data_IF_912553076793
#
_entry.id   IF_912553076793
#
_cell.length_a   1.000
_cell.length_b   1.000
_cell.length_c   1.000
_cell.angle_alpha   90.00
_cell.angle_beta   90.00
_cell.angle_gamma   90.00
#
_symmetry.space_group_name_H-M   'P 1'
#
loop_
_entity.id
_entity.type
_entity.pdbx_description
1 polymer ?
#
# COMPACT_ATOMS: atom_id res chain seq x y z
N UNK A 1 -6.20 -17.65 -27.39
CA UNK A 1 -5.55 -17.84 -26.12
C UNK A 1 -4.35 -19.19 -25.95
N UNK A 2 -3.26 -19.19 -25.21
CA UNK A 2 -2.39 -20.43 -24.67
C UNK A 2 -3.43 -21.64 -24.13
N UNK A 3 -2.63 -22.84 -24.32
CA UNK A 3 -3.59 -23.82 -23.90
C UNK A 3 -2.66 -24.05 -22.18
N UNK A 4 -3.76 -24.20 -21.13
CA UNK A 4 -3.33 -24.67 -20.16
C UNK A 4 -2.09 -25.43 -19.67
N UNK A 5 -1.84 -26.57 -20.50
CA UNK A 5 -0.23 -26.78 -20.86
C UNK A 5 0.86 -25.84 -21.17
N UNK A 6 0.22 -25.29 -22.28
CA UNK A 6 1.62 -24.61 -22.62
C UNK A 6 1.84 -23.13 -21.59
N UNK A 7 0.74 -22.72 -20.89
CA UNK A 7 1.05 -21.73 -19.92
C UNK A 7 2.12 -22.34 -18.52
N UNK A 8 1.68 -23.44 -18.39
CA UNK A 8 2.48 -24.46 -17.29
C UNK A 8 3.91 -24.51 -18.02
N UNK A 9 3.75 -24.76 -19.00
CA UNK A 9 4.93 -25.22 -19.66
C UNK A 9 6.05 -23.76 -20.07
N UNK A 10 5.59 -22.73 -20.19
CA UNK A 10 6.57 -21.61 -19.82
C UNK A 10 6.77 -21.02 -19.08
N UNK A 11 5.66 -21.52 -17.57
CA UNK A 11 5.56 -20.73 -16.56
C UNK A 11 7.10 -21.86 -15.43
N UNK A 12 7.23 -22.96 -15.88
CA UNK A 12 8.35 -23.97 -15.52
C UNK A 12 9.26 -23.69 -16.42
N UNK A 13 9.66 -23.18 -17.82
CA UNK A 13 10.82 -22.74 -18.28
C UNK A 13 11.72 -21.00 -17.86
N UNK A 14 10.58 -20.29 -17.21
CA UNK A 14 10.79 -19.05 -16.92
C UNK A 14 11.34 -19.63 -15.68
N UNK A 15 10.26 -20.13 -14.42
CA UNK A 15 11.14 -20.08 -13.48
C UNK A 15 12.42 -20.54 -13.16
N UNK A 16 12.65 -21.80 -13.60
CA UNK A 16 14.24 -22.54 -13.61
C UNK A 16 15.01 -21.72 -14.08
N UNK A 17 14.80 -20.60 -15.52
CA UNK A 17 15.80 -19.39 -15.70
C UNK A 17 15.96 -18.24 -14.63
N UNK A 18 14.64 -18.50 -14.06
CA UNK A 18 14.84 -17.28 -12.57
C UNK A 18 16.37 -18.01 -11.68
N UNK A 19 15.52 -18.91 -11.51
CA UNK A 19 15.97 -19.49 -10.31
C UNK A 19 17.58 -19.72 -10.79
N UNK A 20 17.88 -20.18 -11.41
CA UNK A 20 19.62 -20.61 -11.80
C UNK A 20 20.10 -19.05 -12.04
N UNK A 21 19.04 -18.15 -12.27
CA UNK A 21 19.96 -16.29 -12.52
C UNK A 21 19.79 -16.02 -11.30
N UNK A 22 18.97 -16.07 -10.16
CA UNK A 22 18.76 -15.07 -9.21
C UNK A 22 19.42 -15.66 -8.19
N UNK A 23 19.23 -17.28 -8.00
CA UNK A 23 19.82 -17.66 -6.65
C UNK A 23 20.43 -18.83 -7.11
N UNK A 24 21.79 -18.33 -6.85
CA UNK A 24 22.64 -18.83 -6.65
C UNK A 24 22.94 -19.42 -5.20
N UNK A 25 22.63 -20.21 -4.35
CA UNK A 25 22.64 -20.13 -2.82
C UNK A 25 22.33 -22.27 -2.67
N UNK A 26 23.50 -22.44 -1.67
CA UNK A 26 24.15 -21.97 -0.97
C UNK A 26 25.19 -20.92 -1.94
N UNK A 27 25.69 -20.05 -1.49
CA UNK A 27 26.89 -19.15 -1.79
C UNK A 27 28.14 -18.67 -0.63
N UNK A 28 29.01 -17.99 -0.77
CA UNK A 28 29.84 -17.35 0.12
C UNK A 28 29.43 -16.38 0.81
N UNK A 29 28.17 -15.74 0.49
CA UNK A 29 27.91 -14.38 1.10
C UNK A 29 26.83 -15.02 2.06
N UNK A 30 26.16 -16.24 1.56
CA UNK A 30 25.08 -16.77 2.43
C UNK A 30 25.04 -18.25 2.56
N UNK A 31 26.34 -18.76 2.76
CA UNK A 31 26.37 -20.23 3.02
C UNK A 31 25.09 -20.72 3.56
N UNK A 32 24.19 -20.41 4.20
CA UNK A 32 23.29 -21.24 5.34
C UNK A 32 21.35 -21.25 4.33
N UNK A 33 21.57 -20.33 3.06
CA UNK A 33 20.44 -20.47 2.61
C UNK A 33 20.06 -21.46 1.58
N UNK A 34 19.02 -21.59 1.62
CA UNK A 34 18.75 -22.90 0.82
C UNK A 34 16.92 -22.58 -0.34
N UNK A 35 17.19 -22.82 -1.29
CA UNK A 35 16.20 -22.45 -2.57
C UNK A 35 15.68 -23.52 -3.06
N UNK A 36 14.10 -23.13 -2.38
CA UNK A 36 13.23 -24.43 -3.09
C UNK A 36 11.95 -23.94 -4.34
N UNK A 37 11.90 -24.94 -5.44
CA UNK A 37 11.44 -24.08 -6.14
C UNK A 37 9.85 -24.77 -6.15
N UNK A 38 8.57 -24.52 -6.39
CA UNK A 38 7.20 -25.27 -6.04
C UNK A 38 6.40 -25.57 -7.36
N UNK A 39 7.50 -25.60 -8.58
CA UNK A 39 6.74 -25.99 -10.10
C UNK A 39 7.55 -27.20 -10.23
N UNK A 40 7.17 -27.97 -11.00
CA UNK A 40 6.04 -28.55 -11.01
C UNK A 40 4.92 -28.93 -9.95
N UNK A 41 5.63 -29.26 -9.30
CA UNK A 41 5.48 -29.88 -7.58
C UNK A 41 5.56 -28.83 -6.48
N UNK A 42 4.08 -28.96 -5.58
CA UNK A 42 4.46 -27.89 -4.03
C UNK A 42 5.63 -28.77 -3.43
N UNK A 43 6.80 -28.24 -2.84
CA UNK A 43 7.60 -28.99 -2.35
C UNK A 43 7.52 -27.99 -0.61
N UNK A 44 7.51 -26.55 -0.47
CA UNK A 44 7.36 -26.17 0.34
C UNK A 44 6.48 -25.20 0.65
N UNK A 45 5.65 -24.93 1.71
CA UNK A 45 4.71 -23.75 1.60
C UNK A 45 4.91 -22.94 2.89
N UNK A 46 4.77 -21.72 2.84
CA UNK A 46 4.34 -20.69 3.71
C UNK A 46 3.01 -20.52 4.07
N UNK A 47 3.50 -20.52 5.96
CA UNK A 47 1.71 -20.37 6.21
C UNK A 47 1.39 -19.14 6.72
N UNK A 48 0.05 -19.11 6.34
CA UNK A 48 -0.43 -17.61 6.50
C UNK A 48 -1.35 -17.54 7.84
N UNK A 49 -1.14 -16.63 8.32
CA UNK A 49 -1.77 -16.04 10.36
C UNK A 49 -2.83 -16.34 9.62
N UNK A 50 -3.77 -17.07 8.79
CA UNK A 50 -5.29 -16.89 9.03
C UNK A 50 -5.57 -18.77 9.59
N UNK A 51 -4.32 -19.27 9.47
CA UNK A 51 -4.36 -20.79 9.10
C UNK A 51 -4.27 -20.93 7.58
N UNK A 52 -3.77 -21.94 7.05
CA UNK A 52 -3.44 -22.41 5.86
C UNK A 52 -2.47 -22.26 5.48
N UNK A 53 -2.03 -22.80 4.20
CA UNK A 53 -0.34 -22.68 3.30
C UNK A 53 -0.41 -22.07 1.88
N UNK A 54 0.40 -21.45 1.59
CA UNK A 54 0.51 -20.75 0.61
C UNK A 54 1.59 -21.54 -0.17
N UNK A 55 1.74 -21.51 -1.58
CA UNK A 55 2.80 -22.45 -2.14
C UNK A 55 3.59 -21.03 -3.35
N UNK A 56 3.93 -19.97 -3.02
CA UNK A 56 4.91 -19.03 -3.95
C UNK A 56 5.68 -20.01 -4.53
N UNK A 57 6.10 -19.59 -5.72
CA UNK A 57 6.87 -20.40 -6.79
C UNK A 57 8.13 -20.57 -6.54
N UNK A 58 8.40 -19.46 -5.85
CA UNK A 58 10.17 -19.89 -4.84
C UNK A 58 9.98 -19.68 -3.63
N UNK A 59 10.68 -20.45 -2.73
CA UNK A 59 10.69 -20.18 -1.41
C UNK A 59 12.31 -19.92 -1.14
N UNK A 60 12.81 -18.81 -0.50
CA UNK A 60 14.44 -19.02 -0.06
C UNK A 60 14.10 -18.94 1.94
N UNK A 61 14.95 -20.21 2.32
CA UNK A 61 15.37 -20.10 3.77
C UNK A 61 16.34 -20.02 4.26
N UNK A 62 16.78 -19.65 5.29
CA UNK A 62 17.81 -19.88 6.34
C UNK A 62 17.69 -20.89 7.16
N UNK A 63 18.85 -22.08 7.10
CA UNK A 63 19.38 -22.88 7.96
C UNK A 63 19.93 -22.49 9.21
N UNK A 64 19.93 -23.22 10.09
CA UNK A 64 19.09 -24.57 10.41
C UNK A 64 17.97 -23.60 10.97
N UNK A 65 16.84 -24.65 10.74
CA UNK A 65 14.91 -24.30 10.58
C UNK A 65 14.16 -23.92 9.69
N UNK A 66 14.54 -23.55 8.52
CA UNK A 66 13.86 -23.35 7.33
C UNK A 66 13.08 -21.71 7.67
N UNK A 67 13.28 -20.91 8.33
CA UNK A 67 13.04 -19.57 8.45
C UNK A 67 13.19 -19.23 6.93
N UNK A 68 11.66 -18.58 6.73
CA UNK A 68 11.31 -17.90 5.20
C UNK A 68 11.96 -16.38 5.46
N UNK A 69 13.52 -16.28 4.73
CA UNK A 69 13.90 -15.25 4.02
C UNK A 69 13.63 -14.56 3.42
N UNK A 70 12.89 -15.16 2.52
CA UNK A 70 11.89 -14.23 1.00
C UNK A 70 10.91 -15.44 0.68
N UNK A 71 10.23 -14.96 -0.21
CA UNK A 71 8.99 -15.62 -0.77
C UNK A 71 9.20 -15.05 -1.94
N UNK A 72 9.22 -15.64 -3.63
CA UNK A 72 8.92 -14.91 -5.38
C UNK A 72 7.93 -15.50 -5.48
N UNK A 73 7.14 -14.92 -6.44
CA UNK A 73 5.78 -15.53 -7.20
C UNK A 73 6.29 -14.96 -8.48
N UNK A 74 5.59 -15.91 -9.68
CA UNK A 74 6.27 -15.63 -10.78
C UNK A 74 4.71 -15.51 -11.90
N UNK A 75 4.40 -14.34 -12.08
CA UNK A 75 3.12 -13.96 -13.21
C UNK A 75 3.18 -13.95 -14.69
N UNK A 76 2.55 -14.55 -15.42
CA UNK A 76 2.47 -14.68 -16.86
C UNK A 76 2.00 -13.45 -17.03
N UNK A 77 1.54 -13.08 -18.14
CA UNK A 77 0.81 -11.53 -18.86
C UNK A 77 -0.40 -11.86 -19.06
N UNK A 78 -0.94 -12.87 -18.87
CA UNK A 78 -2.43 -12.93 -18.36
C UNK A 78 -2.81 -12.91 -17.09
N UNK A 79 -1.74 -13.21 -16.11
CA UNK A 79 -1.88 -13.36 -14.90
C UNK A 79 -1.53 -12.21 -14.02
N UNK A 80 -0.89 -11.05 -14.39
CA UNK A 80 -1.21 -9.43 -13.95
C UNK A 80 -2.56 -9.16 -13.76
N UNK A 81 -3.57 -9.60 -12.76
CA UNK A 81 -4.99 -9.42 -12.88
C UNK A 81 -4.91 -8.52 -11.22
N UNK A 82 -6.10 -8.09 -11.14
CA UNK A 82 -6.94 -7.61 -9.87
C UNK A 82 -7.32 -9.06 -9.00
N UNK A 83 -7.75 -9.73 -9.34
CA UNK A 83 -8.08 -11.19 -8.83
C UNK A 83 -6.93 -11.80 -8.25
N UNK A 84 -5.98 -12.19 -8.89
CA UNK A 84 -4.25 -12.39 -8.35
C UNK A 84 -3.75 -11.65 -7.80
N UNK A 85 -3.70 -10.30 -8.05
CA UNK A 85 -3.23 -9.49 -6.69
C UNK A 85 -3.66 -9.80 -4.98
N UNK A 86 -5.16 -9.48 -4.78
CA UNK A 86 -6.05 -9.98 -3.95
C UNK A 86 -5.78 -11.39 -3.61
N UNK A 87 -5.93 -12.36 -4.34
CA UNK A 87 -6.32 -13.74 -4.07
C UNK A 87 -4.38 -14.33 -3.63
N UNK A 88 -3.47 -14.14 -4.48
CA UNK A 88 -1.99 -15.06 -4.40
C UNK A 88 -1.17 -13.57 -3.63
N UNK A 89 -1.00 -12.65 -4.37
CA UNK A 89 0.33 -12.08 -3.97
C UNK A 89 -0.28 -10.99 -2.77
N UNK A 90 -1.23 -10.96 -2.20
CA UNK A 90 -1.61 -9.91 -0.56
C UNK A 90 -1.05 -10.65 0.36
N UNK A 91 -1.83 -11.83 0.37
CA UNK A 91 -1.74 -12.78 1.24
C UNK A 91 0.15 -13.25 1.18
N UNK A 92 0.57 -13.38 0.24
CA UNK A 92 1.83 -14.21 0.37
C UNK A 92 2.79 -12.51 0.64
N UNK A 93 2.80 -12.07 0.68
CA UNK A 93 3.34 -10.35 1.37
C UNK A 93 3.03 -9.62 2.44
N UNK A 94 1.88 -10.41 3.02
CA UNK A 94 1.92 -10.08 4.51
C UNK A 94 2.26 -11.34 5.65
N UNK A 95 3.01 -12.31 5.04
CA UNK A 95 3.30 -13.29 5.67
C UNK A 95 4.96 -13.57 4.99
N UNK A 96 5.46 -13.38 3.96
CA UNK A 96 7.18 -13.12 3.64
C UNK A 96 7.03 -12.01 2.72
N UNK A 97 8.48 -11.24 2.84
CA UNK A 97 8.94 -10.48 2.10
C UNK A 97 9.37 -11.33 0.62
N UNK A 98 7.87 -10.54 -0.04
CA UNK A 98 7.59 -10.69 -1.56
C UNK A 98 8.66 -10.13 -2.76
N UNK A 99 9.01 -11.13 -3.71
CA UNK A 99 9.67 -10.53 -4.70
C UNK A 99 8.59 -10.74 -5.77
N UNK A 100 8.14 -10.13 -6.61
CA UNK A 100 6.94 -10.23 -7.81
C UNK A 100 8.03 -9.96 -9.23
N UNK A 101 8.11 -11.37 -9.51
CA UNK A 101 8.25 -11.37 -10.96
C UNK A 101 7.16 -11.55 -12.27
N UNK A 102 7.64 -10.51 -13.02
CA UNK A 102 6.30 -9.80 -13.76
C UNK A 102 6.95 -9.60 -15.40
N UNK A 103 5.97 -10.37 -16.18
CA UNK A 103 6.54 -9.78 -18.06
C UNK A 103 6.99 -8.54 -18.01
N UNK A 104 8.23 -8.36 -19.09
CA UNK A 104 8.60 -6.97 -19.19
C UNK A 104 7.24 -6.12 -19.86
N UNK A 105 6.69 -4.82 -19.71
CA UNK A 105 6.10 -4.30 -20.21
C UNK A 105 4.80 -4.44 -19.09
N UNK A 106 4.71 -4.97 -18.22
CA UNK A 106 3.42 -5.23 -17.05
C UNK A 106 3.93 -4.85 -16.06
N UNK A 107 5.16 -4.44 -15.83
CA UNK A 107 5.59 -3.84 -14.56
C UNK A 107 4.67 -2.41 -14.13
N UNK A 108 4.16 -1.65 -14.94
CA UNK A 108 3.33 -0.28 -14.46
C UNK A 108 1.75 -1.06 -14.07
N UNK A 109 1.44 -1.80 -14.89
CA UNK A 109 0.37 -2.54 -14.08
C UNK A 109 0.09 -3.16 -12.89
N UNK A 110 1.00 -4.19 -12.62
CA UNK A 110 1.40 -4.73 -11.23
C UNK A 110 1.65 -4.01 -10.02
N UNK A 111 2.72 -2.44 -10.47
CA UNK A 111 2.54 -1.80 -9.21
C UNK A 111 1.46 -1.08 -9.04
N UNK A 112 0.18 -0.65 -9.90
CA UNK A 112 -0.54 0.00 -9.71
C UNK A 112 -1.71 -1.16 -8.77
N UNK A 113 -1.36 -2.69 -9.19
CA UNK A 113 -2.76 -3.41 -9.02
C UNK A 113 -2.15 -3.67 -7.26
N UNK A 114 -1.07 -3.74 -6.62
CA UNK A 114 -0.13 -3.93 -5.84
C UNK A 114 -0.50 -2.52 -4.87
N UNK A 115 -0.12 -1.68 -5.12
CA UNK A 115 -0.42 -0.18 -4.58
C UNK A 115 -2.15 -0.30 -4.27
N UNK A 116 -3.01 -0.70 -5.12
CA UNK A 116 -4.46 -0.16 -5.24
C UNK A 116 -5.06 -1.78 -4.08
N UNK A 117 -3.99 -2.32 -3.87
CA UNK A 117 -5.04 -3.58 -2.94
C UNK A 117 -4.02 -3.57 -1.46
N UNK A 118 -2.94 -2.15 -1.52
CA UNK A 118 -2.06 -2.22 0.41
C UNK A 118 -1.08 -3.33 0.51
N UNK A 119 -0.58 -3.96 -1.01
CA UNK A 119 0.77 -5.33 -1.30
C UNK A 119 1.81 -4.12 -1.04
N UNK A 120 2.30 -5.13 -0.08
CA UNK A 120 4.13 -4.24 0.59
C UNK A 120 5.22 -5.24 -0.37
N UNK A 121 5.52 -4.74 -1.61
CA UNK A 121 6.54 -6.08 -2.57
C UNK A 121 7.92 -5.19 -1.71
N UNK A 122 8.51 -6.06 -1.42
CA UNK A 122 9.70 -6.20 -1.31
C UNK A 122 10.55 -5.80 -2.24
N UNK A 123 10.52 -6.49 -3.60
CA UNK A 123 10.94 -5.95 -4.77
C UNK A 123 10.08 -6.62 -5.82
N UNK A 124 10.32 -5.67 -7.20
CA UNK A 124 9.21 -6.22 -7.94
C UNK A 124 10.68 -5.88 -9.83
N UNK A 125 10.65 -7.59 -10.02
CA UNK A 125 11.35 -7.42 -10.98
C UNK A 125 10.98 -7.85 -12.44
N UNK A 126 11.14 -7.28 -13.49
CA UNK A 126 10.81 -7.45 -14.61
C UNK A 126 11.54 -8.61 -15.51
N UNK A 127 11.07 -9.84 -16.40
CA UNK A 127 11.88 -10.64 -16.95
C UNK A 127 11.30 -10.94 -18.29
N UNK A 128 12.44 -10.81 -19.48
CA UNK A 128 12.20 -11.19 -20.65
C UNK A 128 12.53 -12.20 -21.27
N UNK A 129 12.22 -13.25 -21.88
CA UNK A 129 13.06 -14.41 -22.06
C UNK A 129 13.86 -14.05 -23.68
N UNK A 130 14.88 -14.22 -23.63
CA UNK A 130 15.57 -14.05 -24.45
C UNK A 130 15.05 -15.25 -25.76
N UNK A 131 15.19 -14.79 -27.01
CA UNK A 131 14.92 -16.07 -28.36
C UNK A 131 16.41 -17.33 -28.03
N UNK A 132 15.91 -18.40 -28.48
CA UNK A 132 17.09 -19.67 -28.91
C UNK A 132 17.78 -18.98 -27.45
N UNK A 133 17.67 -20.00 -25.99
CA UNK A 133 18.63 -20.28 -25.11
C UNK A 133 19.15 -19.28 -24.49
N UNK A 134 19.33 -18.14 -25.00
CA UNK A 134 20.25 -17.31 -24.51
C UNK A 134 20.02 -16.72 -23.17
N UNK A 135 19.38 -17.27 -22.18
CA UNK A 135 18.84 -17.03 -20.92
C UNK A 135 17.60 -16.08 -20.79
N UNK A 136 17.72 -15.98 -19.66
CA UNK A 136 16.91 -14.82 -19.22
C UNK A 136 17.07 -13.69 -19.03
N UNK A 137 16.58 -12.22 -19.10
CA UNK A 137 17.03 -10.76 -19.28
C UNK A 137 15.66 -10.82 -18.23
N UNK A 138 16.65 -10.21 -16.60
CA UNK A 138 15.83 -9.33 -15.33
C UNK A 138 16.50 -7.98 -15.42
N UNK A 139 14.91 -7.32 -15.10
CA UNK A 139 15.32 -5.84 -14.98
C UNK A 139 14.40 -5.36 -13.32
N UNK A 140 15.70 -4.76 -12.59
CA UNK A 140 14.86 -3.89 -11.42
C UNK A 140 13.67 -3.17 -11.96
N UNK A 141 12.21 -2.95 -11.84
CA UNK A 141 11.62 -2.04 -12.23
C UNK A 141 11.11 -1.52 -10.39
N UNK A 142 10.93 -1.69 -9.70
CA UNK A 142 10.49 -1.25 -7.94
C UNK A 142 11.65 -2.34 -6.87
N UNK A 143 12.24 -1.02 -6.00
CA UNK A 143 12.32 -1.84 -4.87
C UNK A 143 11.85 -0.97 -3.84
N UNK A 144 11.10 -2.05 -2.82
CA UNK A 144 10.74 -1.28 -1.64
C UNK A 144 11.42 -0.92 -0.55
N UNK A 145 10.76 -0.27 0.25
CA UNK A 145 11.63 0.43 1.26
C UNK A 145 12.18 -1.06 2.12
N UNK A 146 13.63 -1.14 2.29
CA UNK A 146 14.02 -2.70 3.10
C UNK A 146 13.93 -2.72 4.50
N UNK A 147 12.31 -3.10 4.33
CA UNK A 147 11.98 -3.11 5.62
C UNK A 147 12.43 -4.05 6.66
N UNK A 148 13.27 -5.16 6.04
CA UNK A 148 13.75 -5.84 6.80
C UNK A 148 14.95 -5.79 7.30
N UNK A 149 15.83 -4.99 6.82
CA UNK A 149 17.25 -4.90 7.05
C UNK A 149 17.97 -4.21 8.09
N UNK A 150 16.83 -3.48 9.03
CA UNK A 150 17.33 -3.27 10.15
C UNK A 150 16.81 -4.55 11.11
N UNK A 151 15.54 -5.11 10.65
CA UNK A 151 14.87 -5.67 11.91
C UNK A 151 15.30 -7.48 11.83
N UNK A 152 15.41 -7.66 10.87
CA UNK A 152 15.48 -9.49 10.38
C UNK A 152 16.98 -9.48 11.37
N UNK A 153 17.80 -8.86 11.56
CA UNK A 153 18.88 -9.12 12.13
C UNK A 153 18.44 -8.98 13.66
N UNK A 154 17.80 -8.33 14.33
CA UNK A 154 17.41 -8.63 15.84
C UNK A 154 16.03 -9.31 16.08
N UNK A 155 15.23 -10.32 15.16
CA UNK A 155 14.22 -11.02 15.61
C UNK A 155 15.06 -12.19 16.05
N UNK A 156 14.16 -12.37 17.24
CA UNK A 156 14.88 -14.05 17.36
C UNK A 156 14.25 -15.33 16.60
N UNK A 157 14.68 -15.79 16.19
CA UNK A 157 14.55 -17.18 15.48
C UNK A 157 13.27 -17.87 15.39
N UNK A 158 12.79 -17.81 17.09
CA UNK A 158 10.88 -18.17 17.50
C UNK A 158 10.06 -16.93 17.13
N UNK A 159 10.29 -15.63 16.37
CA UNK A 159 9.45 -14.78 16.14
C UNK A 159 9.38 -15.02 14.27
N UNK A 160 10.63 -16.00 13.76
CA UNK A 160 10.36 -15.44 12.11
C UNK A 160 9.25 -16.43 12.07
N UNK A 161 8.90 -16.16 10.91
CA UNK A 161 7.80 -17.49 9.73
C UNK A 161 8.62 -18.28 9.33
N UNK A 162 8.29 -19.72 9.75
CA UNK A 162 8.52 -20.60 9.38
C UNK A 162 8.23 -21.70 7.69
N UNK A 163 9.09 -21.76 7.49
CA UNK A 163 8.31 -22.39 5.94
C UNK A 163 8.38 -23.94 6.22
N UNK A 164 7.57 -24.84 5.61
CA UNK A 164 7.20 -26.00 5.86
C UNK A 164 7.61 -27.38 4.54
N UNK A 165 8.06 -27.99 4.49
CA UNK A 165 8.46 -29.03 3.56
C UNK A 165 7.84 -29.89 3.82
N UNK A 166 6.62 -30.38 2.47
CA UNK A 166 5.79 -31.30 2.22
C UNK A 166 6.35 -33.09 2.68
N UNK A 167 7.94 -33.37 2.72
CA UNK A 167 8.32 -34.57 2.95
C UNK A 167 7.74 -34.26 4.56
N UNK A 168 7.80 -33.66 5.52
CA UNK A 168 8.21 -33.87 6.59
C UNK A 168 6.12 -33.98 7.30
N UNK A 169 5.52 -34.29 6.31
CA UNK A 169 3.58 -34.02 5.95
C UNK A 169 3.88 -35.42 6.77
N UNK A 170 4.26 -36.45 5.89
CA UNK A 170 4.40 -37.97 6.08
C UNK A 170 4.98 -38.35 7.45
N UNK A 171 5.74 -37.69 8.61
CA UNK A 171 6.22 -37.73 8.79
C UNK A 171 4.95 -37.43 10.32
N UNK A 172 4.87 -35.84 10.72
CA UNK A 172 4.07 -35.25 11.22
C UNK A 172 2.26 -35.75 11.40
N UNK A 173 1.79 -36.31 10.11
CA UNK A 173 0.92 -36.95 9.98
C UNK A 173 1.05 -38.41 10.17
N UNK A 174 1.77 -39.13 10.41
CA UNK A 174 2.54 -39.98 11.07
C UNK A 174 2.29 -40.15 12.86
N UNK A 175 2.85 -39.06 12.97
CA UNK A 175 2.36 -38.69 14.57
C UNK A 175 0.74 -38.46 15.22
N UNK A 176 0.03 -37.93 14.05
CA UNK A 176 -1.23 -37.55 14.43
C UNK A 176 -2.17 -38.93 14.73
N UNK A 177 -1.28 -39.87 13.86
CA UNK A 177 -2.38 -41.07 13.55
C UNK A 177 -1.87 -41.57 15.37
N UNK A 178 -3.72 -41.89 15.84
CA UNK A 178 -3.42 -42.62 16.89
C UNK A 178 -2.81 -44.19 16.37
N UNK A 179 -1.99 -44.65 17.25
CA UNK A 179 -1.42 -45.93 16.89
C UNK A 179 -2.61 -47.11 16.97
N UNK A 180 -2.31 -47.43 15.75
CA UNK A 180 -3.48 -48.40 15.29
C UNK A 180 -3.77 -49.43 16.97
N UNK A 181 -5.15 -49.69 17.59
CA UNK A 181 -5.50 -50.56 18.35
C UNK A 181 -4.79 -51.79 17.66
N UNK A 182 -3.91 -52.48 18.53
CA UNK A 182 -3.56 -53.73 18.20
C UNK A 182 -4.99 -54.80 18.86
N UNK A 183 -6.11 -55.20 17.88
CA UNK A 183 -6.71 -56.41 17.71
C UNK A 183 -7.36 -56.58 16.15
N UNK A 184 -6.55 -57.62 15.86
CA UNK A 184 -7.70 -59.24 15.78
C UNK A 184 -8.44 -59.05 15.35
N UNK A 185 -8.67 -60.02 14.02
CA UNK A 185 -9.86 -60.76 13.80
C UNK A 185 -10.44 -59.86 12.15
N UNK A 186 -10.59 -60.66 11.18
CA UNK A 186 -11.16 -61.11 10.08
C UNK A 186 -11.98 -59.47 9.34
N UNK A 187 -11.41 -59.75 8.05
CA UNK A 187 -11.59 -58.83 7.16
C UNK A 187 -12.79 -59.95 5.92
N UNK A 188 -13.89 -59.39 5.86
CA UNK A 188 -14.56 -60.05 4.44
C UNK A 188 -13.99 -59.35 3.31
N UNK A 189 -13.92 -59.78 2.28
CA UNK A 189 -13.45 -58.99 0.79
C UNK A 189 -14.63 -58.46 0.55
N UNK A 190 -13.88 -57.07 -0.07
CA UNK A 190 -15.30 -56.12 -0.13
C UNK A 190 -14.98 -56.05 -2.05
N UNK A 191 -16.35 -56.04 -2.76
CA UNK A 191 -16.94 -56.38 -3.80
C UNK A 191 -16.05 -54.76 -4.65
N UNK A 192 -15.83 -54.54 -6.16
CA UNK A 192 -15.69 -53.53 -6.78
C UNK A 192 -16.80 -52.57 -7.02
N UNK A 193 -16.50 -51.18 -6.86
CA UNK A 193 -17.31 -50.12 -7.28
C UNK A 193 -18.17 -49.79 -8.47
N UNK A 194 -19.35 -50.20 -9.00
CA UNK A 194 -19.77 -50.00 -9.93
C UNK A 194 -20.07 -48.20 -10.79
N UNK A 195 -20.07 -48.17 -11.46
CA UNK A 195 -20.08 -47.15 -12.93
C UNK A 195 -21.15 -46.29 -11.90
N UNK A 196 -20.92 -44.68 -12.30
CA UNK A 196 -21.49 -43.65 -12.23
C UNK A 196 -21.87 -43.02 -13.49
N UNK A 197 -23.27 -42.56 -14.01
CA UNK A 197 -23.18 -42.07 -15.58
C UNK A 197 -23.14 -40.54 -14.68
N UNK A 198 -22.36 -40.18 -16.37
CA UNK A 198 -21.93 -38.58 -16.75
C UNK A 198 -23.53 -37.48 -16.37
N UNK A 199 -23.20 -36.34 -15.55
CA UNK A 199 -23.87 -35.47 -15.52
C UNK A 199 -23.98 -33.93 -16.73
N UNK A 200 -24.72 -34.52 -17.46
CA UNK A 200 -24.73 -33.02 -18.25
C UNK A 200 -25.30 -31.78 -17.71
N UNK A 201 -24.23 -31.09 -17.90
CA UNK A 201 -24.11 -29.67 -17.61
C UNK A 201 -24.91 -28.35 -18.67
N UNK A 202 -25.92 -27.94 -18.37
CA UNK A 202 -26.75 -27.12 -19.12
C UNK A 202 -26.34 -25.42 -18.94
N UNK A 203 -26.02 -24.65 -20.12
CA UNK A 203 -25.50 -23.27 -19.83
C UNK A 203 -26.69 -22.54 -19.80
N UNK A 204 -26.52 -21.47 -18.51
CA UNK A 204 -27.28 -20.58 -18.72
C UNK A 204 -27.00 -18.58 -19.46
N UNK A 205 -27.63 -19.10 -20.23
CA UNK A 205 -27.89 -17.70 -20.82
C UNK A 205 -28.61 -16.58 -20.80
N UNK A 206 -28.24 -15.31 -20.48
CA UNK A 206 -29.14 -14.52 -19.75
C UNK A 206 -27.88 -13.49 -19.65
N UNK A 207 -27.60 -12.39 -19.81
CA UNK A 207 -26.67 -11.33 -19.57
C UNK A 207 -27.45 -9.94 -20.55
N UNK A 208 -28.80 -9.37 -20.02
CA UNK A 208 -29.27 -7.96 -20.33
C UNK A 208 -28.55 -6.96 -19.88
N UNK A 209 -28.47 -6.14 -20.78
CA UNK A 209 -27.06 -5.44 -20.01
C UNK A 209 -27.98 -3.99 -19.57
N UNK A 210 -27.92 -3.56 -18.66
CA UNK A 210 -28.54 -2.81 -17.64
C UNK A 210 -27.68 -1.27 -17.53
N UNK A 211 -27.82 -0.31 -18.07
CA UNK A 211 -26.85 0.58 -18.54
C UNK A 211 -27.46 1.60 -17.44
N UNK A 212 -27.45 1.71 -16.04
CA UNK A 212 -27.47 2.15 -15.21
C UNK A 212 -26.75 3.63 -14.82
N UNK A 213 -27.78 5.14 -15.40
CA UNK A 213 -27.44 6.31 -14.69
C UNK A 213 -26.74 6.52 -13.78
N UNK A 214 -25.41 6.96 -13.50
CA UNK A 214 -24.83 6.94 -12.25
C UNK A 214 -25.02 8.48 -11.79
N UNK A 215 -25.84 8.41 -10.35
CA UNK A 215 -26.03 9.35 -9.73
C UNK A 215 -24.72 9.94 -9.02
N UNK A 216 -24.53 11.09 -9.52
CA UNK A 216 -23.19 11.65 -9.19
C UNK A 216 -23.33 12.03 -7.50
N UNK A 217 -22.90 10.82 -6.48
CA UNK A 217 -22.88 11.08 -5.49
C UNK A 217 -22.11 12.00 -5.14
N UNK A 218 -22.60 13.18 -4.42
CA UNK A 218 -21.61 14.68 -3.87
C UNK A 218 -20.60 14.10 -2.92
N UNK A 219 -19.70 14.55 -3.11
CA UNK A 219 -18.65 13.82 -2.13
C UNK A 219 -18.93 13.80 -1.01
N UNK A 220 -19.15 12.57 0.02
CA UNK A 220 -19.41 13.16 1.11
C UNK A 220 -18.64 13.48 2.11
N UNK A 221 -18.83 14.78 2.75
CA UNK A 221 -17.31 15.57 3.30
C UNK A 221 -17.13 14.38 4.69
N UNK A 222 -15.94 13.41 4.64
CA UNK A 222 -15.81 12.64 5.63
C UNK A 222 -15.01 13.74 6.53
N UNK A 223 -15.58 13.96 7.79
CA UNK A 223 -14.76 14.50 8.76
C UNK A 223 -14.59 13.55 9.51
N UNK A 224 -13.04 13.89 9.46
CA UNK A 224 -12.33 12.95 10.65
C UNK A 224 -12.75 12.36 11.60
N UNK A 225 -12.12 10.84 11.98
CA UNK A 225 -12.32 10.16 13.02
C UNK A 225 -12.20 10.96 14.42
N UNK A 226 -13.37 11.05 15.58
CA UNK A 226 -12.57 12.12 16.71
C UNK A 226 -11.60 11.70 17.34
N UNK A 227 -10.63 12.72 17.51
CA UNK A 227 -9.28 12.59 18.11
C UNK A 227 -9.47 12.93 19.26
N UNK A 228 -8.39 12.25 20.58
CA UNK A 228 -8.76 12.59 22.16
C UNK A 228 -7.17 13.25 22.31
N UNK A 229 -6.55 13.42 21.45
CA UNK A 229 -5.31 14.15 21.06
C UNK A 229 -5.21 15.97 21.81
N UNK A 230 -6.20 16.45 21.45
CA UNK A 230 -6.28 17.69 21.72
C UNK A 230 -6.96 17.80 23.33
N UNK A 231 -7.81 16.76 23.61
CA UNK A 231 -7.98 16.93 25.02
C UNK A 231 -6.90 16.65 26.08
N UNK A 232 -6.53 15.87 25.15
CA UNK A 232 -5.23 15.49 26.45
C UNK A 232 -3.93 16.90 26.20
N UNK A 233 -3.51 17.63 25.20
CA UNK A 233 -2.91 18.43 25.09
C UNK A 233 -3.93 19.67 25.98
N UNK A 234 -5.09 19.80 26.26
CA UNK A 234 -5.75 20.97 26.67
C UNK A 234 -5.38 20.83 28.14
N UNK A 235 -5.36 19.53 28.81
CA UNK A 235 -5.57 19.57 30.33
C UNK A 235 -4.15 19.25 30.39
N UNK A 236 -2.91 19.04 29.80
CA UNK A 236 -1.20 19.19 29.63
C UNK A 236 -1.20 20.41 30.46
N UNK A 237 -1.39 21.17 29.32
CA UNK A 237 -0.87 22.86 29.61
C UNK A 237 -1.93 23.34 30.43
N UNK A 238 -3.10 23.02 31.27
CA UNK A 238 -3.89 23.64 32.25
C UNK A 238 -3.17 23.21 33.42
N UNK A 239 -2.69 21.50 33.62
CA UNK A 239 -1.16 21.09 34.75
C UNK A 239 -0.55 21.64 34.73
N UNK A 240 0.07 21.82 33.16
CA UNK A 240 1.33 22.64 33.79
C UNK A 240 1.53 24.05 34.28
N UNK A 241 0.52 24.84 33.46
CA UNK A 241 0.11 26.20 34.14
C UNK A 241 -0.04 26.34 35.73
N UNK A 242 -1.04 25.63 36.10
CA UNK A 242 -1.12 24.99 38.01
C UNK A 242 0.41 24.33 38.13
N UNK A 243 1.20 23.83 37.82
CA UNK A 243 2.25 23.49 38.11
C UNK A 243 3.41 24.56 38.24
N UNK A 244 3.65 25.34 37.56
CA UNK A 244 4.00 26.54 37.39
C UNK A 244 4.01 27.79 38.66
N UNK A 245 3.08 27.65 39.05
CA UNK A 245 2.02 28.19 40.51
C UNK A 245 2.59 27.66 41.63
N UNK A 246 2.35 26.51 41.37
CA UNK A 246 2.02 25.70 42.80
C UNK A 246 3.31 25.01 43.54
N UNK A 247 3.72 23.74 42.31
CA UNK A 247 4.80 23.10 42.65
C UNK A 247 5.22 22.33 41.42
N UNK A 248 6.40 22.20 41.14
CA UNK A 248 7.30 21.44 40.13
C UNK A 248 6.72 20.30 39.80
N UNK A 249 6.50 19.42 40.55
CA UNK A 249 5.67 18.09 40.42
C UNK A 249 4.57 17.69 39.61
N UNK A 250 3.72 19.04 39.70
CA UNK A 250 2.60 18.93 38.74
C UNK A 250 3.03 19.33 37.48
N UNK A 251 4.30 19.79 37.12
CA UNK A 251 4.56 20.73 35.78
C UNK A 251 5.15 19.58 35.16
N UNK A 252 5.62 18.33 36.14
CA UNK A 252 5.93 17.14 35.23
C UNK A 252 4.65 16.21 34.69
N UNK A 253 3.82 16.58 35.51
CA UNK A 253 2.01 15.63 35.03
C UNK A 253 2.07 16.58 33.95
N UNK A 254 2.06 17.50 33.88
CA UNK A 254 1.64 18.47 32.49
C UNK A 254 2.05 17.84 31.37
N UNK A 255 3.90 18.51 31.39
CA UNK A 255 4.62 17.81 30.53
C UNK A 255 4.45 16.16 30.07
N UNK A 256 3.91 15.40 30.77
CA UNK A 256 3.91 14.08 30.52
C UNK A 256 2.50 13.97 29.86
N UNK A 257 1.46 14.69 30.31
CA UNK A 257 0.26 14.64 29.27
C UNK A 257 0.82 15.23 27.62
N UNK A 258 1.53 16.15 27.74
CA UNK A 258 1.07 16.76 26.49
C UNK A 258 2.34 15.64 25.64
N UNK A 259 3.36 15.09 26.11
CA UNK A 259 3.68 14.31 25.70
C UNK A 259 2.97 13.12 25.04
N UNK A 260 2.04 12.51 25.80
CA UNK A 260 1.20 11.28 25.50
C UNK A 260 0.24 12.32 24.39
N UNK A 261 -0.30 13.29 24.47
CA UNK A 261 -1.37 13.78 23.62
C UNK A 261 -0.20 14.18 21.94
N UNK A 262 0.89 14.63 22.07
CA UNK A 262 1.85 14.54 20.84
C UNK A 262 1.76 13.17 20.06
N UNK A 263 2.31 12.03 21.26
CA UNK A 263 2.89 10.68 20.61
C UNK A 263 1.42 10.24 20.00
N UNK A 264 -0.24 10.43 20.85
CA UNK A 264 -0.84 10.06 19.98
C UNK A 264 -1.47 10.45 18.93
N UNK A 265 -1.22 12.13 19.09
CA UNK A 265 -1.97 12.71 17.70
C UNK A 265 -1.09 12.11 16.36
N UNK A 266 0.23 12.17 16.64
CA UNK A 266 0.99 11.59 15.58
C UNK A 266 1.02 9.97 15.41
N UNK A 267 0.67 8.81 16.14
CA UNK A 267 -0.34 7.46 15.88
C UNK A 267 -1.63 7.39 14.69
N UNK A 268 -2.11 8.61 15.55
CA UNK A 268 -3.24 8.82 14.78
C UNK A 268 -2.85 9.13 13.38
N UNK A 269 -2.23 10.18 12.85
CA UNK A 269 -1.79 10.92 11.76
C UNK A 269 -1.20 9.63 11.23
N UNK A 270 -0.15 8.81 11.93
CA UNK A 270 0.58 7.52 10.94
C UNK A 270 -0.50 6.57 10.43
N UNK A 271 -1.11 6.52 11.52
CA UNK A 271 -2.48 5.54 10.98
C UNK A 271 -3.30 5.85 10.09
N UNK A 272 -3.51 7.26 9.93
CA UNK A 272 -4.54 7.80 8.71
C UNK A 272 -3.18 7.76 7.39
N UNK A 273 -2.09 7.83 7.50
CA UNK A 273 -1.39 7.81 5.99
C UNK A 273 -1.66 6.26 5.82
N UNK A 274 -0.84 5.44 6.51
CA UNK A 274 -1.16 3.61 6.31
C UNK A 274 -2.67 3.43 6.27
N UNK A 275 -4.00 4.22 6.40
CA UNK A 275 -4.91 3.45 6.09
C UNK A 275 -5.18 3.84 4.98
N UNK A 276 -4.53 4.95 4.07
CA UNK A 276 -4.47 5.29 2.62
C UNK A 276 -4.76 6.92 2.34
N UNK A 277 -4.74 7.79 3.68
CA UNK A 277 -5.13 9.33 3.10
C UNK A 277 -6.24 9.25 2.66
N UNK A 278 -6.49 10.66 2.26
CA UNK A 278 -7.33 11.13 1.27
C UNK A 278 -7.04 10.51 -0.11
N UNK A 279 -7.61 9.74 -0.66
CA UNK A 279 -6.95 8.93 -2.06
C UNK A 279 -6.54 10.02 -3.17
N UNK A 280 -7.54 11.02 -2.96
CA UNK A 280 -6.78 12.22 -4.08
C UNK A 280 -5.55 13.00 -4.09
N UNK A 281 -4.76 13.00 -3.06
CA UNK A 281 -3.44 13.35 -3.29
C UNK A 281 -2.32 12.41 -3.44
N UNK A 282 -2.70 11.19 -3.74
CA UNK A 282 -1.92 9.77 -4.32
C UNK A 282 -2.24 9.56 -5.52
N UNK A 283 -3.31 10.31 -6.31
CA UNK A 283 -3.54 9.72 -7.71
C UNK A 283 -2.98 10.47 -8.71
N UNK A 284 -1.82 11.88 -8.96
CA UNK A 284 -1.36 12.23 -9.72
C UNK A 284 0.39 11.63 -9.82
N UNK A 285 0.62 10.75 -10.98
CA UNK A 285 1.76 10.59 -11.20
C UNK A 285 2.17 11.88 -11.66
N UNK A 286 3.71 12.04 -11.98
CA UNK A 286 4.24 12.84 -12.87
C UNK A 286 3.93 13.05 -14.22
N UNK A 287 3.01 12.76 -14.26
CA UNK A 287 2.41 13.19 -16.05
C UNK A 287 3.19 14.23 -15.79
N UNK A 288 4.21 14.02 -17.09
CA UNK A 288 4.33 15.85 -17.89
C UNK A 288 3.47 16.51 -18.01
N UNK A 289 3.60 17.45 -16.51
CA UNK A 289 2.45 18.49 -17.01
C UNK A 289 1.84 18.56 -17.95
N UNK A 290 0.50 18.51 -18.57
CA UNK A 290 -0.19 19.29 -19.15
C UNK A 290 -0.66 20.69 -18.91
N UNK A 291 -0.67 21.51 -19.56
CA UNK A 291 -0.24 22.78 -19.58
C UNK A 291 -1.76 22.90 -18.00
N UNK A 292 -0.87 23.47 -16.57
CA UNK A 292 -2.01 23.44 -15.75
C UNK A 292 -3.10 23.45 -16.09
N UNK A 293 -4.08 23.00 -15.64
CA UNK A 293 -5.58 23.00 -15.81
C UNK A 293 -5.50 24.23 -14.62
N UNK A 294 -6.57 25.10 -15.17
CA UNK A 294 -6.27 25.91 -13.91
C UNK A 294 -6.76 25.39 -12.60
N UNK A 295 -7.02 25.55 -11.50
CA UNK A 295 -7.34 25.04 -10.25
C UNK A 295 -9.24 25.38 -10.79
N UNK A 296 -9.98 24.39 -9.93
CA UNK A 296 -10.81 24.41 -9.93
C UNK A 296 -11.80 25.50 -9.47
N UNK A 297 -12.32 26.10 -10.52
CA UNK A 297 -13.05 27.40 -9.68
C UNK A 297 -13.68 27.31 -8.43
N UNK A 298 -13.07 28.11 -7.51
CA UNK A 298 -13.82 28.40 -6.39
C UNK A 298 -12.44 27.91 -5.03
N UNK A 299 -12.08 27.04 -5.78
CA UNK A 299 -10.75 26.73 -4.29
C UNK A 299 -9.81 27.52 -4.97
N UNK A 300 -9.42 28.90 -3.72
CA UNK A 300 -8.35 29.73 -3.25
C UNK A 300 -8.16 28.88 -2.18
N UNK A 301 -6.32 29.34 -1.91
CA UNK A 301 -5.57 29.21 -0.54
C UNK A 301 -5.70 30.49 0.37
N UNK A 302 -6.46 30.80 0.97
CA UNK A 302 -6.18 31.98 1.93
C UNK A 302 -4.93 32.42 1.59
N UNK A 303 -4.38 33.72 1.84
CA UNK A 303 -2.96 34.39 1.33
C UNK A 303 -1.86 33.91 2.66
N UNK A 304 -0.91 33.98 3.03
CA UNK A 304 -0.29 33.62 3.73
C UNK A 304 -0.25 34.81 4.80
N UNK A 305 -0.17 34.42 5.95
CA UNK A 305 -0.86 34.96 7.11
C UNK A 305 0.48 34.72 8.32
N UNK A 306 0.65 35.82 8.69
CA UNK A 306 1.65 36.32 9.82
C UNK A 306 1.01 36.42 11.18
N UNK A 307 -0.15 35.86 11.54
CA UNK A 307 -0.75 36.20 12.94
C UNK A 307 -0.72 34.26 13.43
N UNK A 308 -0.51 33.69 12.81
CA UNK A 308 -0.30 31.68 13.61
C UNK A 308 1.04 32.47 14.34
N UNK A 309 2.13 32.80 13.69
CA UNK A 309 3.74 33.11 14.07
C UNK A 309 3.59 33.63 15.25
N UNK A 310 3.01 35.06 15.27
CA UNK A 310 2.42 36.25 16.03
C UNK A 310 1.81 35.60 17.79
N UNK A 311 1.09 34.64 17.38
CA UNK A 311 0.21 33.62 18.73
C UNK A 311 1.26 32.82 19.05
N UNK A 312 2.25 31.88 18.54
CA UNK A 312 2.99 30.95 19.10
C UNK A 312 4.06 31.66 19.69
N UNK A 313 4.71 32.98 19.36
CA UNK A 313 5.41 33.95 19.86
C UNK A 313 4.96 34.39 21.36
N UNK A 314 3.75 34.56 21.05
CA UNK A 314 2.93 35.32 22.31
C UNK A 314 2.74 33.94 23.38
N UNK A 315 2.24 32.86 22.70
CA UNK A 315 2.70 31.19 23.58
C UNK A 315 3.87 31.20 24.80
N UNK A 316 5.15 31.29 23.70
CA UNK A 316 6.32 31.42 24.25
C UNK A 316 6.56 32.15 25.43
N UNK A 317 6.99 33.32 25.10
CA UNK A 317 6.67 34.78 26.23
C UNK A 317 5.62 34.42 27.20
N UNK A 318 4.38 34.01 27.14
CA UNK A 318 3.50 34.04 28.25
C UNK A 318 3.93 32.63 29.00
N UNK A 319 4.18 31.54 28.76
CA UNK A 319 5.10 30.89 29.39
C UNK A 319 5.93 31.27 30.14
N UNK A 320 7.23 32.03 29.40
CA UNK A 320 8.62 32.25 30.36
C UNK A 320 7.98 33.55 31.25
N UNK A 321 7.22 34.57 30.95
CA UNK A 321 6.34 35.53 31.58
C UNK A 321 6.10 35.07 33.26
N UNK A 322 5.04 33.77 32.79
CA UNK A 322 5.04 33.07 34.60
C UNK A 322 6.02 32.75 35.08
N UNK A 323 7.30 32.34 35.06
CA UNK A 323 8.26 32.41 35.59
C UNK A 323 9.30 33.26 35.86
N UNK A 324 9.35 33.99 35.24
CA UNK A 324 10.62 35.15 35.09
C UNK A 324 9.58 36.52 35.88
N UNK A 325 9.16 37.02 35.45
CA UNK A 325 8.48 38.71 35.87
C UNK A 325 7.19 38.65 35.28
N UNK A 326 6.00 39.73 35.77
CA UNK A 326 5.33 40.11 35.69
C UNK A 326 4.73 40.58 34.07
N UNK A 327 5.56 41.56 33.69
CA UNK A 327 6.02 42.30 32.45
C UNK A 327 6.48 41.54 31.62
N UNK A 328 7.12 40.46 31.43
CA UNK A 328 6.80 39.57 30.32
C UNK A 328 5.75 38.86 29.87
N UNK A 329 5.38 38.07 31.23
CA UNK A 329 3.16 37.54 30.97
C UNK A 329 2.99 38.36 30.65
N UNK A 330 2.35 40.07 31.04
CA UNK A 330 1.82 40.25 29.84
C UNK A 330 1.79 40.94 28.80
N UNK A 331 3.37 41.23 28.38
CA UNK A 331 3.75 41.08 26.68
C UNK A 331 3.56 39.57 25.63
N UNK A 332 3.24 38.35 26.33
CA UNK A 332 3.04 37.36 25.87
C UNK A 332 1.64 37.08 25.80
N UNK A 333 0.85 37.81 26.80
CA UNK A 333 -0.28 37.93 26.47
C UNK A 333 -1.20 38.74 25.61
N UNK A 334 -0.34 39.77 25.80
CA UNK A 334 -0.83 40.88 24.63
C UNK A 334 -0.53 40.03 22.87
N UNK A 335 0.34 39.83 22.89
CA UNK A 335 0.99 39.22 21.44
C UNK A 335 -0.02 37.52 21.23
N UNK A 336 -0.47 36.95 22.15
CA UNK A 336 -1.60 36.14 22.03
C UNK A 336 -3.00 36.66 21.74
N UNK A 337 -3.40 37.57 22.42
CA UNK A 337 -4.37 38.50 21.70
C UNK A 337 -4.54 39.50 20.40
N UNK A 338 -3.41 39.70 19.68
CA UNK A 338 -3.03 40.02 18.88
C UNK A 338 -2.96 39.21 17.49
N UNK A 339 -2.07 38.36 17.63
CA UNK A 339 -2.55 37.21 16.42
C UNK A 339 -3.49 36.63 17.04
N UNK A 340 -4.18 36.06 17.47
CA UNK A 340 -5.90 35.71 17.79
C UNK A 340 -6.75 36.31 16.93
N UNK A 341 -6.45 37.92 17.11
CA UNK A 341 -7.76 38.32 16.73
C UNK A 341 -7.13 38.53 15.11
N UNK A 342 -5.68 39.08 14.80
CA UNK A 342 -5.55 39.16 13.67
C UNK A 342 -5.78 37.78 12.67
N UNK A 343 -5.55 36.52 13.05
CA UNK A 343 -6.06 35.47 12.50
C UNK A 343 -7.23 35.56 12.45
N UNK A 344 -8.31 35.40 13.52
CA UNK A 344 -9.70 35.73 13.13
C UNK A 344 -10.11 37.24 11.89
N UNK A 345 -9.86 38.04 11.82
CA UNK A 345 -9.69 39.05 10.66
C UNK A 345 -9.42 38.81 9.41
N UNK A 346 -8.16 38.10 9.28
CA UNK A 346 -8.39 37.39 8.31
C UNK A 346 -9.40 36.25 7.88
N UNK A 347 -9.55 35.80 8.80
CA UNK A 347 -10.38 34.48 7.76
C UNK A 347 -11.92 35.36 7.50
N UNK A 348 -12.57 36.06 8.19
CA UNK A 348 -13.72 37.09 7.93
C UNK A 348 -13.64 37.56 6.28
N UNK A 349 -12.15 38.45 6.48
CA UNK A 349 -11.86 39.33 5.00
C UNK A 349 -11.75 37.96 4.42
N UNK A 350 -11.44 36.83 4.51
CA UNK A 350 -11.44 35.71 3.18
C UNK A 350 -12.91 35.01 2.89
N UNK A 351 -13.55 35.35 3.87
CA UNK A 351 -14.97 34.98 3.58
C UNK A 351 -15.78 36.27 2.97
N UNK A 352 -15.60 37.28 2.91
CA UNK A 352 -16.19 38.62 2.70
C UNK A 352 -15.60 38.84 1.24
N UNK A 353 -14.61 38.21 0.77
CA UNK A 353 -14.44 38.65 -0.97
C UNK A 353 -15.01 37.73 -1.15
N UNK A 354 -15.75 38.54 -2.76
CA UNK A 354 -16.59 37.74 -3.32
C UNK A 354 -16.31 36.56 -4.15
N UNK A 355 -16.37 35.51 -4.41
CA UNK A 355 -16.23 34.58 -5.50
C UNK A 355 -15.87 35.45 -6.26
N UNK A 356 -14.03 35.28 -6.76
CA UNK A 356 -14.06 36.20 -8.23
C UNK A 356 -14.73 35.22 -9.36
N UNK A 357 -16.30 35.79 -9.70
CA UNK A 357 -16.56 34.64 -10.71
C UNK A 357 -15.73 35.13 -12.00
N UNK A 358 -15.09 34.28 -12.46
CA UNK A 358 -14.01 34.51 -14.01
C UNK A 358 -14.87 34.47 -14.57
N UNK A 359 -14.98 35.94 -14.86
CA UNK A 359 -15.41 36.93 -16.05
C UNK A 359 -14.21 36.23 -16.76
N UNK A 360 -14.09 35.05 -17.55
CA UNK A 360 -13.53 34.65 -18.79
C UNK A 360 -14.48 35.14 -19.79
N UNK A 361 -13.86 36.26 -19.91
CA UNK A 361 -14.03 37.16 -21.29
C UNK A 361 -14.46 36.13 -22.27
N UNK A 362 -15.48 35.73 -22.72
CA UNK A 362 -15.60 34.70 -23.65
C UNK A 362 -14.73 35.77 -25.06
N UNK A 363 -13.52 34.65 -25.11
CA UNK A 363 -12.37 35.17 -26.62
C UNK A 363 -13.76 34.54 -27.31
N UNK A 364 -14.36 35.45 -28.25
CA UNK A 364 -15.19 35.21 -29.14
C UNK A 364 -14.20 34.94 -30.32
N UNK A 365 -13.99 33.86 -31.06
CA UNK A 365 -12.52 33.20 -31.79
C UNK A 365 -13.07 33.60 -33.05
N UNK A 366 -12.82 34.92 -33.36
CA UNK A 366 -12.51 35.79 -34.58
C UNK A 366 -11.82 34.88 -35.66
N UNK A 367 -12.48 33.96 -35.96
CA UNK A 367 -12.57 33.09 -37.25
C UNK A 367 -12.64 33.66 -38.63
N UNK A 368 -11.56 34.39 -38.88
CA UNK A 368 -11.96 34.89 -40.65
C UNK A 368 -12.82 34.11 -41.67
N UNK A 369 -13.55 34.56 -41.69
CA UNK A 369 -14.39 33.85 -43.56
C UNK A 369 -13.36 33.57 -44.45
N UNK A 370 -12.66 32.42 -44.30
CA UNK A 370 -12.35 32.01 -45.49
C UNK A 370 -13.45 31.70 -46.59
N UNK A 371 -13.35 32.84 -47.84
CA UNK A 371 -14.16 33.15 -49.14
C UNK A 371 -13.45 31.93 -49.98
N UNK A 372 -14.32 30.94 -50.02
CA UNK A 372 -13.87 29.68 -51.46
C UNK A 372 -14.83 30.78 -52.40
N UNK A 373 -13.89 30.97 -53.07
CA UNK A 373 -13.56 31.97 -54.69
C UNK A 373 -13.55 31.40 -55.90
N UNK A 374 -13.87 31.03 -56.67
CA UNK A 374 -13.38 30.49 -57.85
C UNK A 374 -12.30 30.29 -58.18
N UNK A 375 -12.38 28.99 -59.21
CA UNK A 375 -11.32 28.71 -59.87
C UNK A 375 -11.92 27.25 -60.86
N UNK A 376 -12.34 27.44 -61.98
CA UNK A 376 -12.99 26.78 -62.92
C UNK A 376 -11.68 25.92 -64.49
N UNK A 377 -11.94 25.12 -64.47
CA UNK A 377 -10.75 25.19 -66.36
C UNK A 377 -9.68 25.26 -65.96
N UNK A 378 -8.92 24.01 -66.57
CA UNK A 378 -8.60 23.67 -68.07
C UNK A 378 -8.37 22.12 -68.54
N UNK A 379 -8.72 22.12 -69.61
CA UNK A 379 -8.78 20.77 -70.79
C UNK A 379 -7.27 20.47 -71.51
N UNK A 380 -7.56 19.25 -71.84
CA UNK A 380 -6.69 18.69 -73.21
C UNK A 380 -5.18 18.59 -73.07
N UNK A 381 -4.66 17.48 -72.93
CA UNK A 381 -4.71 16.62 -74.54
C UNK A 381 -4.27 15.47 -74.52
#
# INVERSE_FOLDING_TARGET
>A
MPTLESARQKRASVLQQIAEASYGYPNDEFPDREITTNFPSEQMGVRVRSGGWLYPDIVVTDEPGHFIAMAADLALTHEVTNETAIERWKPLAQTAPLILYVPMGQSGRAIRLCRMNGIKLHKLMTYRQRPAGFGIDLQQAYSGPDLLKPIAGLLPPALRPMAYRNERKVVADGYLQPLPAARSGDVPAIAAPAEQPAATLALPSGLDDEHGHGEHDSPESHLPPPSLAPILFALGLIVMAAGAIFVGEMLSVGITLIVLGAARWFLEDMGYFEAGGPAEFRQRPLQVMPDVAPPPPGVHMPPPSLSPLIFAAGLIITAAGAVFTDQVLGAGITLIVFGGVGWFLEDIQAFEEPSHDDHHDEHEPDAPLIHSDGGAEQSAS
#
